data_IF_610136753985
#
_entry.id   IF_610136753985
#
_cell.length_a   1.000
_cell.length_b   1.000
_cell.length_c   1.000
_cell.angle_alpha   90.00
_cell.angle_beta   90.00
_cell.angle_gamma   90.00
#
_symmetry.space_group_name_H-M   'P 1'
#
loop_
_entity.id
_entity.type
_entity.pdbx_description
1 polymer ?
#
# COMPACT_ATOMS: atom_id res chain seq x y z
N UNK A 1 3.00 -4.25 -14.96
CA UNK A 1 3.21 -3.22 -15.04
C UNK A 1 4.62 -2.77 -15.12
N UNK A 2 5.17 -1.91 -15.09
CA UNK A 2 6.71 -2.01 -14.99
C UNK A 2 7.12 -1.74 -13.92
N UNK A 3 7.94 -2.36 -13.18
CA UNK A 3 9.06 -2.47 -11.90
C UNK A 3 9.20 -0.54 -11.62
N UNK A 4 8.97 -0.32 -10.05
CA UNK A 4 9.34 0.77 -9.82
C UNK A 4 11.25 0.56 -9.58
N UNK A 5 11.65 1.79 -9.85
CA UNK A 5 13.27 1.75 -9.18
C UNK A 5 13.33 1.87 -7.67
N UNK A 6 13.93 1.12 -6.99
CA UNK A 6 14.34 1.69 -5.50
C UNK A 6 15.19 2.91 -5.65
N UNK A 7 15.15 3.81 -6.36
CA UNK A 7 15.94 5.31 -6.36
C UNK A 7 14.35 6.19 -6.38
N UNK A 8 13.15 5.71 -7.03
CA UNK A 8 12.12 6.58 -6.83
C UNK A 8 11.63 6.52 -5.08
N UNK A 9 11.41 7.45 -5.04
CA UNK A 9 10.96 7.92 -3.55
C UNK A 9 9.71 8.53 -3.41
N UNK A 10 8.61 9.38 -4.57
CA UNK A 10 8.24 10.08 -4.61
C UNK A 10 7.59 9.47 -6.57
N UNK A 11 6.36 9.20 -6.58
CA UNK A 11 5.57 9.24 -8.07
C UNK A 11 4.24 9.42 -8.24
N UNK A 12 4.03 9.98 -9.02
CA UNK A 12 2.29 10.48 -9.33
C UNK A 12 1.63 9.35 -9.53
N UNK A 13 0.71 8.89 -9.12
CA UNK A 13 -0.41 7.77 -9.56
C UNK A 13 -0.95 8.14 -10.75
N UNK A 14 -1.10 7.49 -11.86
CA UNK A 14 -2.09 7.28 -12.68
C UNK A 14 -3.04 7.12 -12.54
N UNK A 15 -4.20 6.77 -11.54
CA UNK A 15 -5.08 6.35 -11.14
C UNK A 15 -5.84 7.47 -10.29
N UNK A 16 -5.15 8.08 -9.28
CA UNK A 16 -5.49 9.48 -8.63
C UNK A 16 -5.16 10.55 -8.99
N UNK A 17 -4.20 11.05 -9.77
CA UNK A 17 -4.03 11.58 -9.84
C UNK A 17 -2.93 12.58 -8.33
N UNK A 18 -2.61 11.81 -7.92
CA UNK A 18 -1.79 12.42 -6.62
C UNK A 18 -0.43 12.07 -6.49
N UNK A 19 0.27 12.60 -5.94
CA UNK A 19 1.92 12.15 -5.53
C UNK A 19 1.72 11.48 -4.22
N UNK A 20 2.91 10.32 -4.35
CA UNK A 20 2.92 9.13 -3.35
C UNK A 20 4.22 8.63 -2.54
N UNK A 21 4.19 8.65 -1.79
CA UNK A 21 5.43 8.44 -0.96
C UNK A 21 5.65 6.77 -0.68
N UNK A 22 6.61 6.32 -1.69
CA UNK A 22 7.22 4.81 -1.38
C UNK A 22 7.31 4.26 -0.55
N UNK A 23 7.37 4.79 1.16
CA UNK A 23 7.91 4.21 2.05
C UNK A 23 6.59 3.92 2.56
N UNK A 24 5.97 5.08 2.83
CA UNK A 24 4.34 4.98 3.15
C UNK A 24 3.54 3.92 2.22
N UNK A 25 3.76 3.94 1.04
CA UNK A 25 2.85 2.31 0.67
C UNK A 25 3.68 1.52 1.20
N UNK A 26 4.76 0.89 1.20
CA UNK A 26 5.55 0.04 1.61
C UNK A 26 4.88 -0.62 3.23
N UNK A 27 4.70 0.53 3.74
CA UNK A 27 3.96 0.14 5.11
C UNK A 27 2.70 0.13 4.93
N UNK A 28 1.70 0.97 4.12
CA UNK A 28 0.56 0.04 4.11
C UNK A 28 0.30 -1.06 3.40
N UNK A 29 1.30 -1.89 2.58
CA UNK A 29 1.48 -3.30 1.38
C UNK A 29 1.40 -4.09 2.83
N UNK A 30 2.40 -3.55 3.84
CA UNK A 30 3.23 -4.93 4.35
C UNK A 30 1.78 -4.95 5.29
N UNK A 31 1.32 -3.99 6.17
CA UNK A 31 -0.09 -3.67 7.14
C UNK A 31 -1.22 -4.45 6.35
N UNK A 32 -1.80 -4.74 4.98
CA UNK A 32 -2.43 -5.10 4.78
C UNK A 32 -2.03 -6.61 4.60
N UNK A 33 -1.03 -7.42 4.27
CA UNK A 33 -0.83 -8.72 4.13
C UNK A 33 -0.74 -9.24 5.54
N UNK A 34 -0.61 -8.62 6.63
CA UNK A 34 -0.59 -8.70 7.96
C UNK A 34 -1.56 -9.19 8.45
N UNK A 35 -2.65 -8.38 8.04
CA UNK A 35 -4.04 -7.94 8.26
C UNK A 35 -4.82 -9.38 7.62
N UNK A 36 -4.32 -9.53 6.26
CA UNK A 36 -4.74 -10.99 5.40
C UNK A 36 -4.46 -12.56 5.99
N UNK A 37 -2.96 -12.18 6.76
CA UNK A 37 -2.47 -13.32 6.80
C UNK A 37 -3.31 -13.84 8.59
N UNK A 38 -3.55 -12.79 9.42
CA UNK A 38 -4.50 -13.35 10.19
C UNK A 38 -5.67 -13.70 10.19
N UNK A 39 -6.62 -13.09 9.35
CA UNK A 39 -7.93 -13.32 9.38
C UNK A 39 -7.66 -14.44 8.63
N UNK A 40 -6.72 -15.04 7.52
CA UNK A 40 -6.53 -16.45 7.20
C UNK A 40 -6.29 -17.10 7.99
N UNK A 41 -5.67 -16.97 9.41
CA UNK A 41 -5.06 -17.81 10.53
C UNK A 41 -6.52 -17.78 11.22
N UNK A 42 -7.60 -17.26 11.13
CA UNK A 42 -9.08 -17.45 11.87
C UNK A 42 -9.25 -16.11 12.75
N UNK A 43 -8.02 -15.30 12.68
CA UNK A 43 -8.53 -14.19 14.25
C UNK A 43 -9.03 -13.00 13.67
N UNK A 44 -10.05 -12.78 14.43
CA UNK A 44 -10.62 -11.99 14.36
C UNK A 44 -10.01 -10.07 14.58
N UNK A 45 -9.73 -9.20 14.08
CA UNK A 45 -8.48 -8.33 13.55
C UNK A 45 -9.26 -6.81 13.67
N UNK A 46 -9.50 -5.94 14.53
CA UNK A 46 -10.01 -4.30 13.92
C UNK A 46 -8.62 -3.72 13.57
N UNK A 47 -8.34 -3.29 12.24
CA UNK A 47 -7.68 -2.33 11.89
C UNK A 47 -8.41 -0.66 11.48
N UNK A 48 -7.57 -0.35 12.76
CA UNK A 48 -7.34 1.58 12.45
C UNK A 48 -7.16 1.78 11.69
N UNK A 49 -7.42 2.77 10.85
CA UNK A 49 -7.03 3.64 9.54
C UNK A 49 -7.32 4.79 9.97
N UNK A 50 -5.90 5.07 10.49
CA UNK A 50 -6.15 6.55 10.17
C UNK A 50 -5.55 7.59 9.36
N UNK A 51 -4.98 6.74 8.25
CA UNK A 51 -4.43 7.61 6.92
C UNK A 51 -5.57 7.43 6.48
N UNK A 52 -6.28 8.69 5.74
CA UNK A 52 -7.31 8.31 5.06
C UNK A 52 -6.68 8.30 3.48
N UNK A 53 -7.48 7.03 2.77
CA UNK A 53 -7.37 6.71 1.64
C UNK A 53 -6.11 7.07 0.43
N UNK A 54 -5.31 5.99 0.79
CA UNK A 54 -4.47 4.61 -0.15
C UNK A 54 -4.54 3.54 -0.48
N UNK A 55 -5.62 2.92 0.38
CA UNK A 55 -6.04 1.56 -0.39
C UNK A 55 -6.34 1.29 -1.28
N UNK A 56 -6.68 2.12 -2.47
CA UNK A 56 -7.23 1.90 -3.67
C UNK A 56 -6.28 2.01 -4.99
N UNK A 57 -5.73 2.98 -4.45
CA UNK A 57 -4.33 3.24 -5.88
C UNK A 57 -3.26 2.44 -5.88
N UNK A 58 -3.97 0.74 -5.70
CA UNK A 58 -3.12 0.09 -5.72
C UNK A 58 -2.20 -0.93 -6.59
N UNK A 59 -2.23 0.61 -8.13
CA UNK A 59 -1.51 0.34 -9.15
C UNK A 59 -0.16 0.40 -8.74
N UNK A 60 0.09 0.04 -7.77
CA UNK A 60 1.95 0.11 -7.13
C UNK A 60 2.27 -1.09 -8.33
N UNK A 61 3.56 -0.19 -8.35
CA UNK A 61 4.77 -0.75 -9.32
C UNK A 61 5.34 -1.93 -8.47
N UNK A 62 5.17 -3.22 -8.81
CA UNK A 62 5.85 -4.52 -7.98
C UNK A 62 7.43 -3.91 -7.98
N UNK A 63 8.16 -4.07 -6.80
CA UNK A 63 9.42 -4.10 -6.78
C UNK A 63 9.94 -5.37 -7.10
#
# INVERSE_FOLDING_TARGET
>A
MPEMPLKVREWKCPACDADHDRDINAAINIQHKGITELMAAGHVVKAHRDCISLALCQLQPKR
#
